data_IF_846776184668
#
_entry.id   IF_846776184668
#
_cell.length_a   1.000
_cell.length_b   1.000
_cell.length_c   1.000
_cell.angle_alpha   90.00
_cell.angle_beta   90.00
_cell.angle_gamma   90.00
#
_symmetry.space_group_name_H-M   'P 1'
#
loop_
_entity.id
_entity.type
_entity.pdbx_description
1 polymer ?
#
# COMPACT_ATOMS: atom_id res chain seq x y z
N UNK A 1 9.98 -16.74 2.48
CA UNK A 1 11.29 -16.03 2.64
C UNK A 1 12.96 -16.52 1.93
N UNK A 2 12.88 -17.59 2.48
CA UNK A 2 14.13 -18.28 2.05
C UNK A 2 13.98 -18.85 1.04
N UNK A 3 12.75 -19.47 0.19
CA UNK A 3 12.76 -20.33 -1.17
C UNK A 3 12.61 -18.67 -2.17
N UNK A 4 11.86 -17.88 -1.89
CA UNK A 4 12.14 -16.87 -2.97
C UNK A 4 13.59 -16.21 -3.13
N UNK A 5 13.96 -16.04 -2.33
CA UNK A 5 15.57 -15.51 -1.95
C UNK A 5 16.32 -16.60 -2.94
N UNK A 6 16.30 -17.85 -2.83
CA UNK A 6 17.19 -18.94 -3.67
C UNK A 6 16.61 -18.65 -5.14
N UNK A 7 15.14 -18.27 -5.15
CA UNK A 7 14.82 -18.58 -6.40
C UNK A 7 15.19 -16.97 -7.85
N UNK A 8 15.06 -15.85 -6.75
CA UNK A 8 15.74 -14.62 -7.34
C UNK A 8 17.19 -14.38 -7.49
N UNK A 9 17.83 -14.71 -6.16
CA UNK A 9 19.16 -14.52 -5.99
C UNK A 9 19.03 -13.08 -5.42
N UNK A 10 18.43 -12.68 -4.77
CA UNK A 10 18.21 -11.09 -3.80
C UNK A 10 17.58 -11.38 -2.59
N UNK A 11 17.94 -10.35 -2.45
CA UNK A 11 17.55 -10.29 -0.38
C UNK A 11 16.09 -9.39 -1.19
N UNK A 12 14.91 -10.20 0.25
CA UNK A 12 13.76 -9.19 0.27
C UNK A 12 13.47 -8.72 1.41
N UNK A 13 13.27 -6.99 0.98
CA UNK A 13 13.76 -6.31 2.49
C UNK A 13 12.00 -5.85 2.74
N UNK A 14 11.29 -6.30 1.64
CA UNK A 14 9.75 -5.46 1.42
C UNK A 14 8.88 -6.34 1.91
N UNK A 15 7.53 -5.97 2.41
CA UNK A 15 6.45 -7.28 1.95
C UNK A 15 4.96 -6.24 2.32
N UNK A 16 4.33 -7.01 1.95
CA UNK A 16 2.71 -6.66 2.20
C UNK A 16 1.72 -7.88 2.26
N UNK A 17 1.51 -7.56 3.53
CA UNK A 17 0.46 -9.10 3.85
C UNK A 17 -0.77 -8.45 2.73
N UNK A 18 -1.32 -9.27 2.27
CA UNK A 18 -3.08 -9.62 1.58
C UNK A 18 -3.94 -9.85 2.46
N UNK A 19 -5.26 -9.43 2.25
CA UNK A 19 -6.82 -9.49 2.67
C UNK A 19 -6.82 -8.70 4.37
N UNK A 20 -5.81 -7.83 4.21
CA UNK A 20 -6.00 -6.94 5.56
C UNK A 20 -5.93 -7.77 7.22
N UNK A 21 -5.57 -8.93 6.83
CA UNK A 21 -5.55 -9.87 8.09
C UNK A 21 -4.07 -9.52 8.75
N UNK A 22 -4.58 -8.29 9.28
CA UNK A 22 -3.04 -7.53 10.22
C UNK A 22 -3.02 -7.11 11.10
N UNK A 23 -2.71 -8.02 12.36
CA UNK A 23 -2.87 -7.78 13.34
C UNK A 23 -1.33 -6.93 14.08
N UNK A 24 -1.43 -5.45 14.14
CA UNK A 24 0.12 -4.63 14.35
C UNK A 24 1.24 -5.27 14.80
N UNK A 25 0.76 -5.13 16.06
CA UNK A 25 2.06 -5.02 17.14
C UNK A 25 2.47 -6.54 16.77
N UNK A 26 1.95 -7.62 16.73
CA UNK A 26 2.53 -9.17 16.89
C UNK A 26 2.85 -8.81 15.27
N UNK A 27 2.79 -8.79 14.22
CA UNK A 27 2.78 -8.82 12.87
C UNK A 27 4.55 -8.31 12.42
N UNK A 28 4.73 -7.06 13.31
CA UNK A 28 5.98 -6.31 13.05
C UNK A 28 7.08 -6.43 13.67
N UNK A 29 6.55 -7.29 15.42
CA UNK A 29 7.69 -8.15 15.72
C UNK A 29 8.16 -9.15 14.88
N UNK A 30 7.37 -10.02 14.09
CA UNK A 30 7.70 -11.00 13.23
C UNK A 30 8.54 -10.24 12.00
N UNK A 31 8.34 -9.59 11.16
CA UNK A 31 8.95 -8.44 10.67
C UNK A 31 10.38 -8.33 10.72
N UNK A 32 10.26 -8.05 11.40
CA UNK A 32 11.42 -7.56 12.29
C UNK A 32 12.71 -8.60 12.75
N UNK A 33 11.89 -9.65 13.56
CA UNK A 33 12.94 -10.62 13.47
C UNK A 33 13.25 -11.03 11.95
N UNK A 34 12.58 -11.28 11.26
CA UNK A 34 12.95 -11.64 9.40
C UNK A 34 13.53 -10.75 8.60
N UNK A 35 14.06 -9.78 9.71
CA UNK A 35 14.97 -8.76 8.93
C UNK A 35 14.53 -8.23 7.53
N UNK A 36 13.44 -7.79 7.69
CA UNK A 36 12.32 -6.98 6.73
C UNK A 36 12.68 -5.42 7.11
N UNK A 37 12.54 -4.51 5.87
CA UNK A 37 12.95 -3.74 6.51
C UNK A 37 11.70 -2.19 6.02
N UNK A 38 11.21 -3.07 4.88
CA UNK A 38 10.03 -2.31 4.34
C UNK A 38 8.36 -2.73 4.76
N UNK A 39 7.28 -2.31 4.97
CA UNK A 39 6.03 -2.95 5.40
C UNK A 39 4.64 -2.08 4.33
N UNK A 40 4.18 -2.37 3.31
CA UNK A 40 3.37 -1.71 2.65
C UNK A 40 2.38 -2.43 2.99
N UNK A 41 1.35 -2.70 4.04
CA UNK A 41 0.37 -3.02 4.80
C UNK A 41 -0.77 -3.11 5.54
N UNK A 42 -0.23 -1.08 5.54
CA UNK A 42 -0.42 -0.12 6.92
C UNK A 42 -1.61 0.32 5.38
N UNK A 43 -3.10 0.19 5.13
CA UNK A 43 -3.57 0.21 4.36
C UNK A 43 -5.08 -0.09 4.73
N UNK A 44 -6.79 -0.04 4.35
CA UNK A 44 -8.01 -0.59 4.34
C UNK A 44 -8.23 -1.72 3.25
N UNK A 45 -8.46 -2.64 3.45
CA UNK A 45 -9.13 -3.05 2.08
C UNK A 45 -9.72 -2.88 1.55
N UNK A 46 -11.06 -1.98 2.26
CA UNK A 46 -12.50 -1.76 1.33
C UNK A 46 -12.93 -0.40 1.79
N UNK A 47 -11.97 0.70 1.85
CA UNK A 47 -11.92 1.78 2.41
C UNK A 47 -10.92 2.62 1.48
N UNK A 48 -11.42 4.02 0.67
CA UNK A 48 -10.19 4.96 0.27
C UNK A 48 -9.90 5.69 1.32
N UNK A 49 -8.24 5.86 1.98
CA UNK A 49 -7.99 6.32 2.75
C UNK A 49 -6.76 5.55 4.06
N UNK A 50 -6.09 6.47 4.76
CA UNK A 50 -4.78 6.52 5.15
C UNK A 50 -5.13 5.83 6.70
N UNK A 51 -5.07 4.37 7.33
CA UNK A 51 -5.19 3.82 8.56
C UNK A 51 -4.27 4.35 9.43
N UNK A 52 -3.15 4.67 8.99
CA UNK A 52 -2.53 5.24 10.11
C UNK A 52 -2.66 6.74 9.87
N UNK A 53 -3.38 7.16 9.49
CA UNK A 53 -3.72 8.63 9.44
C UNK A 53 -2.64 9.85 8.86
N UNK A 54 -1.80 9.33 8.26
CA UNK A 54 -0.76 9.78 8.01
C UNK A 54 -0.27 9.27 6.30
N UNK A 55 0.00 9.96 5.45
CA UNK A 55 0.53 9.48 4.32
C UNK A 55 2.15 9.50 4.38
N UNK A 56 2.62 10.25 5.51
CA UNK A 56 4.34 10.04 5.63
C UNK A 56 4.58 9.15 5.76
N UNK A 57 5.74 7.93 5.60
CA UNK A 57 5.81 7.06 5.88
C UNK A 57 6.85 7.11 6.79
N UNK A 58 6.49 6.12 8.21
CA UNK A 58 7.40 6.00 9.17
C UNK A 58 7.79 4.69 10.09
N UNK A 59 8.95 4.96 11.18
CA UNK A 59 9.62 3.55 11.86
C UNK A 59 8.38 3.43 12.42
N UNK A 60 8.21 2.26 12.56
CA UNK A 60 7.29 1.55 13.65
C UNK A 60 8.09 1.83 15.00
N UNK A 61 7.64 2.39 15.93
CA UNK A 61 7.81 2.37 17.55
C UNK A 61 7.49 1.29 18.60
N UNK A 62 8.64 0.39 19.21
CA UNK A 62 7.96 -0.62 19.76
C UNK A 62 7.38 0.06 21.44
N UNK A 63 6.83 0.13 21.43
CA UNK A 63 6.10 0.40 23.02
C UNK A 63 6.73 -0.13 24.41
N UNK A 64 7.32 -1.85 23.82
CA UNK A 64 7.35 -2.26 24.66
C UNK A 64 8.34 -1.93 25.38
N UNK A 65 9.32 -1.93 24.56
CA UNK A 65 11.21 -1.66 24.71
C UNK A 65 11.68 -0.12 24.48
N UNK A 66 10.48 0.65 24.31
CA UNK A 66 10.46 2.02 24.19
C UNK A 66 12.15 2.35 23.41
N UNK A 67 11.99 2.09 21.77
CA UNK A 67 12.40 2.32 20.95
C UNK A 67 11.97 2.48 19.41
N UNK A 68 12.55 3.16 18.66
CA UNK A 68 12.44 3.18 17.43
C UNK A 68 12.85 2.31 16.55
N UNK A 69 12.72 1.48 15.52
CA UNK A 69 13.05 0.09 14.75
C UNK A 69 13.38 0.63 13.60
N UNK A 70 13.99 -0.75 13.14
CA UNK A 70 14.70 -0.04 11.31
C UNK A 70 13.10 -0.54 10.74
N UNK A 71 12.20 -1.11 11.32
CA UNK A 71 11.05 -1.21 10.14
C UNK A 71 10.48 -0.17 9.50
N UNK A 72 10.24 0.14 8.33
CA UNK A 72 9.50 1.66 7.60
C UNK A 72 8.18 0.98 7.41
N UNK A 73 7.93 2.34 7.57
CA UNK A 73 5.96 1.29 7.64
C UNK A 73 6.00 2.44 6.35
N UNK A 74 5.05 1.82 5.13
CA UNK A 74 4.45 3.06 4.16
C UNK A 74 3.24 2.40 4.04
N UNK A 75 2.18 4.07 4.22
CA UNK A 75 1.09 3.61 4.11
C UNK A 75 0.32 3.64 2.96
N UNK A 76 -0.46 3.03 3.17
CA UNK A 76 -1.49 2.57 1.23
C UNK A 76 -2.85 3.32 1.51
N UNK A 77 -3.12 3.91 0.64
CA UNK A 77 -4.00 4.91 1.19
C UNK A 77 -5.22 4.11 -0.06
N UNK A 78 -4.92 3.12 -0.92
CA UNK A 78 -6.37 2.49 -1.46
C UNK A 78 -5.77 0.97 -1.92
N UNK A 79 -6.63 0.36 -2.19
CA UNK A 79 -6.33 -1.15 -2.72
C UNK A 79 -7.55 -1.26 -3.47
N UNK A 80 -7.57 -2.26 -4.59
CA UNK A 80 -8.42 -2.45 -5.61
C UNK A 80 -9.96 -2.84 -5.06
N UNK A 81 -10.14 -3.19 -4.04
CA UNK A 81 -11.33 -3.56 -3.63
C UNK A 81 -12.03 -2.31 -3.04
N UNK A 82 -11.09 -1.40 -2.09
CA UNK A 82 -11.46 -0.26 -1.43
C UNK A 82 -12.28 0.58 -3.12
N UNK A 83 -11.45 0.51 -4.02
CA UNK A 83 -11.58 1.46 -5.40
C UNK A 83 -12.81 1.01 -6.00
N UNK A 84 -12.92 -0.27 -5.96
CA UNK A 84 -14.27 -0.84 -6.71
C UNK A 84 -15.29 -0.93 -6.09
N UNK A 85 -15.51 -0.68 -4.78
CA UNK A 85 -16.61 -0.28 -3.70
C UNK A 85 -17.24 0.95 -3.67
N UNK A 86 -16.25 1.72 -3.99
CA UNK A 86 -17.21 2.78 -4.44
C UNK A 86 -17.81 3.44 -6.54
N UNK A 87 -19.05 3.67 -6.42
CA UNK A 87 -18.78 4.23 -8.37
C UNK A 87 -17.39 4.82 -8.67
N UNK A 88 -17.30 4.20 -9.90
CA UNK A 88 -16.00 4.48 -10.89
C UNK A 88 -15.23 5.86 -10.99
N UNK A 89 -16.20 6.74 -11.06
CA UNK A 89 -15.66 8.29 -11.30
C UNK A 89 -16.13 8.75 -9.55
N UNK A 90 -16.58 8.48 -8.75
CA UNK A 90 -16.39 8.90 -7.31
C UNK A 90 -15.16 8.20 -6.48
N UNK A 91 -14.59 7.25 -6.60
CA UNK A 91 -13.47 6.39 -6.10
C UNK A 91 -11.98 7.55 -7.00
N UNK A 92 -12.21 7.58 -8.04
CA UNK A 92 -10.60 8.33 -8.59
C UNK A 92 -10.84 9.61 -7.89
N UNK A 93 -12.14 10.60 -8.01
CA UNK A 93 -11.89 11.79 -7.66
C UNK A 93 -12.01 11.88 -6.22
N UNK A 94 -11.76 11.10 -5.47
CA UNK A 94 -11.64 10.61 -3.86
C UNK A 94 -9.92 10.47 -4.14
N UNK A 95 -9.61 9.77 -4.82
CA UNK A 95 -7.77 9.76 -4.63
C UNK A 95 -6.71 10.68 -4.91
N UNK A 96 -7.75 11.38 -5.87
CA UNK A 96 -7.30 12.99 -6.42
C UNK A 96 -7.28 14.41 -5.49
N UNK A 97 -8.72 14.42 -4.98
CA UNK A 97 -8.61 14.83 -3.82
C UNK A 97 -7.81 14.62 -2.50
N UNK A 98 -7.01 13.37 -2.32
CA UNK A 98 -5.95 13.16 -1.54
C UNK A 98 -4.74 13.10 -1.97
N UNK A 99 -4.43 13.27 -3.09
CA UNK A 99 -3.38 13.18 -3.77
C UNK A 99 -2.86 14.76 -3.60
N UNK A 100 -3.47 15.58 -3.99
CA UNK A 100 -3.81 17.27 -3.89
C UNK A 100 -3.40 17.48 -2.35
N UNK A 101 -4.01 16.73 -1.70
CA UNK A 101 -3.61 17.55 0.24
C UNK A 101 -2.36 17.05 0.47
N UNK A 102 -1.99 16.09 -0.27
CA UNK A 102 -0.56 15.38 0.58
C UNK A 102 0.75 16.09 0.31
N UNK A 103 0.41 17.60 -0.80
CA UNK A 103 1.40 18.80 -0.64
C UNK A 103 2.90 19.32 -0.39
N UNK A 104 3.20 17.39 0.58
CA UNK A 104 4.57 17.45 1.14
C UNK A 104 5.42 16.97 0.19
N UNK A 105 7.05 17.26 0.50
CA UNK A 105 7.81 16.21 -0.36
C UNK A 105 8.20 14.83 -0.06
N UNK A 106 7.61 14.57 1.55
CA UNK A 106 7.80 13.40 1.95
C UNK A 106 7.18 12.80 1.89
N UNK A 107 5.48 12.63 1.73
CA UNK A 107 4.18 12.05 1.16
C UNK A 107 4.25 10.61 0.53
N UNK A 108 3.82 9.63 0.42
CA UNK A 108 3.51 8.97 -0.78
C UNK A 108 1.86 8.45 -1.16
N UNK A 109 2.41 8.08 -1.83
CA UNK A 109 1.06 7.64 -2.29
C UNK A 109 0.56 6.80 -3.31
N UNK A 110 0.23 5.12 -2.31
CA UNK A 110 0.80 3.93 -2.73
C UNK A 110 -0.85 3.64 -2.86
N UNK A 111 -1.16 2.80 -4.10
CA UNK A 111 -2.19 1.97 -4.19
C UNK A 111 -1.79 0.71 -4.81
N UNK A 112 -2.57 -0.47 -3.93
CA UNK A 112 -2.11 -1.49 -4.48
C UNK A 112 -3.45 -2.16 -5.22
N UNK A 113 -3.07 -2.37 -6.18
CA UNK A 113 -3.90 -3.42 -7.14
C UNK A 113 -3.45 -5.43 -7.36
N UNK A 114 -4.14 -5.85 -7.71
CA UNK A 114 -3.85 -7.03 -8.40
C UNK A 114 -3.18 -6.76 -9.66
N UNK A 115 -2.34 -7.91 -10.48
CA UNK A 115 -1.94 -7.62 -11.42
C UNK A 115 -3.18 -8.21 -12.47
N UNK A 116 -3.52 -9.02 -12.27
CA UNK A 116 -5.17 -9.93 -13.25
C UNK A 116 -5.86 -8.81 -13.44
N UNK A 117 -5.74 -7.72 -12.63
CA UNK A 117 -6.85 -6.94 -13.14
C UNK A 117 -6.68 -5.90 -14.52
N UNK A 118 -5.20 -5.97 -14.54
CA UNK A 118 -4.74 -4.75 -15.66
C UNK A 118 -4.53 -5.92 -16.75
N UNK A 119 -5.26 -7.39 -17.01
CA UNK A 119 -5.26 -7.53 -18.27
C UNK A 119 -6.92 -7.32 -18.82
N UNK A 120 -6.81 -7.98 -20.08
CA UNK A 120 -8.06 -7.26 -20.83
C UNK A 120 -9.36 -8.28 -20.76
N UNK A 121 -9.25 -9.08 -20.16
CA UNK A 121 -10.17 -10.34 -19.88
C UNK A 121 -10.62 -9.88 -18.99
N UNK A 122 -10.38 -9.45 -17.90
CA UNK A 122 -11.15 -9.24 -16.44
C UNK A 122 -11.73 -7.72 -16.41
N UNK A 123 -11.68 -6.99 -16.88
CA UNK A 123 -12.10 -5.74 -16.99
C UNK A 123 -13.42 -5.22 -17.56
N UNK A 124 -14.11 -4.58 -17.00
CA UNK A 124 -15.51 -3.36 -17.92
C UNK A 124 -14.26 -2.67 -17.93
N UNK A 125 -14.31 -2.35 -19.23
CA UNK A 125 -13.65 -1.32 -20.14
C UNK A 125 -13.15 -0.04 -19.72
N UNK A 126 -14.25 0.74 -18.42
CA UNK A 126 -14.24 2.01 -18.02
C UNK A 126 -13.48 2.43 -17.09
N UNK A 127 -13.15 1.10 -15.93
CA UNK A 127 -12.43 1.62 -14.75
C UNK A 127 -11.38 1.23 -15.04
N UNK A 128 -10.68 0.24 -15.86
CA UNK A 128 -8.80 -0.01 -16.48
C UNK A 128 -8.21 1.55 -16.94
N UNK A 129 -9.27 2.21 -17.63
CA UNK A 129 -9.14 3.16 -18.60
C UNK A 129 -9.27 4.15 -17.60
N UNK A 130 -9.65 4.76 -16.94
CA UNK A 130 -10.05 5.32 -15.47
C UNK A 130 -8.82 5.47 -14.59
N UNK A 131 -8.44 4.06 -14.53
CA UNK A 131 -7.40 3.69 -13.90
C UNK A 131 -6.19 4.21 -14.46
N UNK A 132 -6.12 3.75 -15.49
CA UNK A 132 -4.39 4.22 -16.62
C UNK A 132 -4.55 5.45 -16.79
N UNK A 133 -5.82 6.15 -17.31
CA UNK A 133 -5.32 7.30 -16.90
C UNK A 133 -5.21 8.37 -15.68
N UNK A 134 -5.84 8.07 -14.89
CA UNK A 134 -5.12 8.34 -13.36
C UNK A 134 -3.74 8.21 -12.85
N UNK A 135 -3.08 7.18 -13.66
CA UNK A 135 -1.58 7.00 -13.14
C UNK A 135 -0.77 7.55 -14.21
N UNK A 136 -1.46 7.64 -15.51
CA UNK A 136 -0.45 8.51 -16.03
C UNK A 136 -0.46 10.05 -16.29
N UNK A 137 -1.71 10.58 -15.39
CA UNK A 137 -1.80 11.40 -14.84
C UNK A 137 -0.57 12.54 -13.78
N UNK A 138 -0.98 11.40 -12.53
CA UNK A 138 0.21 11.53 -11.81
C UNK A 138 1.59 11.07 -11.67
N UNK A 139 2.14 10.08 -12.81
CA UNK A 139 3.27 9.88 -13.18
C UNK A 139 4.35 10.58 -13.85
N UNK A 140 4.14 11.56 -13.28
CA UNK A 140 5.11 12.88 -13.75
C UNK A 140 6.07 13.09 -12.31
#
# INVERSE_FOLDING_TARGET
RKILKKLIHQQILSVRFNFGLFSSAKAYYGLISEELEEDYSMGYNDVIGYRASTAVPFYFYDLNNDLQTSLKINPVVATEEGIRKFSDHKAFKKLEEMYEVLGTRSSVHIISVSNSILTKDNMKNSWRDQFLNYLLYHAK
#
